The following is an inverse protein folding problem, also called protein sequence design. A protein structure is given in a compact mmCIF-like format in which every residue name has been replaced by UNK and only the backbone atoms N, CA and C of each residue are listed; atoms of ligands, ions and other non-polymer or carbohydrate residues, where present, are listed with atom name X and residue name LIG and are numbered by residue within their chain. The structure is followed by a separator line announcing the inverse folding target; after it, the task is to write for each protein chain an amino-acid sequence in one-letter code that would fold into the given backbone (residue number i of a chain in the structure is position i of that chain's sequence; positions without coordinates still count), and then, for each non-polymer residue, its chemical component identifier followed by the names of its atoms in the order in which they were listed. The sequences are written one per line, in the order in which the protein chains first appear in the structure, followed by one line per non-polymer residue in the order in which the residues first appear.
data_IF_123449010228
#
_entry.id   IF_123449010228
#
_cell.length_a   1.000
_cell.length_b   1.000
_cell.length_c   1.000
_cell.angle_alpha   90.00
_cell.angle_beta   90.00
_cell.angle_gamma   90.00
#
_symmetry.space_group_name_H-M   'P 1'
#
loop_
_entity.id
_entity.type
_entity.pdbx_description
1 polymer ?
#
# COMPACT_ATOMS: atom_id res chain seq x y z
N UNK A 1 -12.09 -9.96 -3.54
CA UNK A 1 -11.25 -10.25 -2.16
C UNK A 1 -9.88 -8.95 -3.13
N UNK A 2 -10.16 -8.51 -1.50
CA UNK A 2 -8.94 -7.44 -1.83
C UNK A 2 -7.38 -8.09 -1.19
N UNK A 3 -7.46 -9.20 -0.66
CA UNK A 3 -6.60 -9.95 -0.19
C UNK A 3 -5.26 -10.54 -0.49
N UNK A 4 -4.03 -10.51 -0.79
CA UNK A 4 -3.05 -9.77 0.19
C UNK A 4 -3.26 -8.40 -0.46
N UNK A 5 -2.48 -7.66 0.38
CA UNK A 5 -1.77 -6.24 0.68
C UNK A 5 -0.21 -6.53 -0.44
N UNK A 6 -0.68 -5.82 -1.80
CA UNK A 6 0.16 -6.00 -3.01
C UNK A 6 1.23 -5.14 -2.90
N UNK A 7 2.63 -5.41 -2.85
CA UNK A 7 3.90 -4.55 -2.58
C UNK A 7 4.46 -5.14 -4.26
N UNK A 8 5.05 -3.87 -5.11
CA UNK A 8 5.52 -4.48 -6.48
C UNK A 8 6.94 -3.88 -6.21
N UNK A 9 8.19 -4.34 -6.03
CA UNK A 9 9.32 -3.92 -6.57
C UNK A 9 9.97 -4.57 -7.43
N UNK A 10 10.80 -3.37 -7.79
CA UNK A 10 11.49 -2.92 -9.54
C UNK A 10 12.26 -2.38 -9.30
N UNK A 11 13.68 -2.50 -10.23
CA UNK A 11 14.60 -1.35 -10.42
C UNK A 11 13.99 -0.62 -11.74
N UNK A 12 14.21 0.55 -11.60
CA UNK A 12 14.27 1.82 -12.90
C UNK A 12 14.56 1.47 -13.24
N UNK A 13 14.52 1.47 -15.12
CA UNK A 13 15.67 1.40 -15.82
C UNK A 13 15.94 2.42 -16.44
N UNK A 14 15.92 3.49 -15.54
CA UNK A 14 15.98 4.66 -16.39
C UNK A 14 17.75 5.08 -15.40
N UNK A 15 16.78 5.09 -13.72
CA UNK A 15 17.84 5.80 -13.09
C UNK A 15 18.61 4.43 -12.33
N UNK A 16 18.09 3.20 -12.68
CA UNK A 16 18.79 2.29 -11.72
C UNK A 16 18.54 2.44 -10.28
N UNK A 17 17.65 3.12 -9.65
CA UNK A 17 16.96 3.01 -8.91
C UNK A 17 15.91 2.07 -7.86
N UNK A 18 16.08 1.57 -7.28
CA UNK A 18 15.10 0.61 -6.43
C UNK A 18 14.14 1.17 -6.22
N UNK A 19 12.49 1.04 -6.94
CA UNK A 19 11.28 1.76 -6.75
C UNK A 19 10.48 0.51 -6.07
N UNK A 20 9.81 1.35 -4.60
CA UNK A 20 8.73 0.23 -4.28
C UNK A 20 7.35 0.61 -4.80
N UNK A 21 6.24 0.24 -4.99
CA UNK A 21 5.14 0.69 -4.88
C UNK A 21 4.31 -0.39 -4.29
N UNK A 22 2.94 0.24 -3.31
CA UNK A 22 2.24 -0.35 -2.38
C UNK A 22 1.13 0.55 -3.06
N UNK A 23 0.27 -0.81 -3.30
CA UNK A 23 -1.02 -0.63 -2.75
C UNK A 23 -1.80 0.41 -2.19
N UNK A 24 -2.44 1.59 -2.19
CA UNK A 24 -3.58 2.06 -1.33
C UNK A 24 -4.40 1.46 -0.30
N UNK A 25 -4.25 0.83 0.18
CA UNK A 25 -5.33 0.02 1.35
C UNK A 25 -6.66 1.04 2.01
N UNK A 26 -6.67 2.25 1.95
CA UNK A 26 -8.10 3.32 1.55
C UNK A 26 -8.72 3.23 0.48
N UNK A 27 -8.07 3.27 -1.15
CA UNK A 27 -8.72 3.52 -1.99
C UNK A 27 -9.13 2.11 -2.12
N UNK A 28 -8.36 0.74 -1.95
CA UNK A 28 -9.02 -0.33 -1.83
C UNK A 28 -10.30 -0.55 -0.88
N UNK A 29 -10.32 -0.21 -0.27
CA UNK A 29 -11.24 -0.53 0.81
C UNK A 29 -12.79 0.71 0.53
N UNK A 30 -12.56 1.75 -0.06
CA UNK A 30 -13.59 2.99 -0.81
C UNK A 30 -14.14 2.13 -2.33
N UNK A 31 -13.11 1.34 -3.05
CA UNK A 31 -13.82 0.70 -4.28
C UNK A 31 -14.58 -0.38 -3.92
N UNK A 32 -14.58 -0.92 -2.83
CA UNK A 32 -15.79 -1.73 -2.15
C UNK A 32 -17.27 -1.28 -1.65
N UNK A 33 -16.85 0.07 -1.50
CA UNK A 33 -17.84 0.74 -0.78
C UNK A 33 -17.95 0.05 1.00
N UNK A 34 -17.24 -0.57 1.49
CA UNK A 34 -17.14 -0.97 2.95
C UNK A 34 -16.42 0.50 3.73
N UNK A 35 -17.44 1.14 4.10
CA UNK A 35 -17.16 2.06 5.00
C UNK A 35 -17.34 1.98 6.52
N UNK A 36 -17.31 0.71 6.87
CA UNK A 36 -17.37 0.05 7.91
C UNK A 36 -15.47 -0.26 8.47
N UNK A 37 -14.72 -0.40 6.99
CA UNK A 37 -13.63 -0.40 7.03
C UNK A 37 -12.71 0.49 6.97
N UNK A 38 -12.54 2.11 7.01
CA UNK A 38 -12.16 3.20 6.54
C UNK A 38 -10.88 3.08 7.64
N UNK A 39 -11.62 2.90 8.99
CA UNK A 39 -10.47 3.46 10.70
C UNK A 39 -9.39 1.90 10.34
N UNK A 40 -9.83 0.91 9.57
CA UNK A 40 -9.27 -0.06 9.38
C UNK A 40 -8.32 -0.12 8.42
N UNK A 41 -8.51 0.58 6.99
CA UNK A 41 -7.61 1.06 5.98
C UNK A 41 -6.59 1.96 6.40
N UNK A 42 -6.80 3.14 7.37
CA UNK A 42 -6.06 3.52 8.21
C UNK A 42 -4.75 3.19 8.49
N UNK A 43 -5.41 1.94 9.78
CA UNK A 43 -4.44 1.51 10.60
C UNK A 43 -3.59 0.61 9.92
N UNK A 44 -4.00 0.44 8.48
CA UNK A 44 -3.20 -0.30 7.70
C UNK A 44 -1.90 0.29 6.80
N UNK A 45 -2.20 1.61 6.34
CA UNK A 45 -1.53 2.66 5.64
C UNK A 45 -0.32 2.96 6.83
N UNK A 46 -1.05 3.22 7.84
CA UNK A 46 -0.22 3.86 8.81
C UNK A 46 1.21 3.11 9.11
N UNK A 47 0.84 1.79 9.34
CA UNK A 47 1.85 0.43 9.47
C UNK A 47 2.58 -0.08 8.06
N UNK A 48 2.09 0.70 6.80
CA UNK A 48 2.64 0.22 5.74
C UNK A 48 3.96 1.68 5.52
N UNK A 49 3.52 2.60 5.88
CA UNK A 49 3.98 3.84 5.54
C UNK A 49 5.79 3.85 7.14
N UNK A 50 5.30 3.27 7.86
CA UNK A 50 6.63 2.82 8.98
C UNK A 50 7.58 2.30 8.54
N UNK A 51 6.89 1.14 7.86
CA UNK A 51 7.73 -0.16 7.39
C UNK A 51 8.80 0.42 5.97
N UNK A 52 8.09 1.54 5.60
CA UNK A 52 8.80 2.11 4.24
C UNK A 52 9.43 3.20 4.85
N UNK A 53 9.22 3.83 5.99
CA UNK A 53 10.45 4.73 6.52
C UNK A 53 11.76 3.87 7.60
N UNK A 54 11.48 2.65 7.49
CA UNK A 54 12.67 1.82 8.66
C UNK A 54 13.44 1.16 7.35
N UNK A 55 13.27 1.26 5.62
CA UNK A 55 14.14 0.98 5.13
C UNK A 55 14.85 2.36 3.91
#
# INVERSE_FOLDING_TARGET
MLLPCNVVVYEDPKTGETVLGIIDPEMMVQATGRTDLDDFAKSVREKLQSALDSV
#
